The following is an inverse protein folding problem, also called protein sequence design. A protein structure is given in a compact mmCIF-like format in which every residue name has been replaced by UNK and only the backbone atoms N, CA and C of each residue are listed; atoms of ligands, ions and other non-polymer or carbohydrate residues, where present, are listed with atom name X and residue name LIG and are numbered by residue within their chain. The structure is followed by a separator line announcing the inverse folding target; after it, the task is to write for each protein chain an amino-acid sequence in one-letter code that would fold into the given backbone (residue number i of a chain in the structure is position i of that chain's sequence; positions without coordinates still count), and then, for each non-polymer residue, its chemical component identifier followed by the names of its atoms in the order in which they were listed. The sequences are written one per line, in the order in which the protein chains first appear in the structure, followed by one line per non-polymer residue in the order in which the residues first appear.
data_IF_805542671042
#
_entry.id   IF_805542671042
#
_cell.length_a   1.000
_cell.length_b   1.000
_cell.length_c   1.000
_cell.angle_alpha   90.00
_cell.angle_beta   90.00
_cell.angle_gamma   90.00
#
_symmetry.space_group_name_H-M   'P 1'
#
loop_
_entity.id
_entity.type
_entity.pdbx_description
1 polymer ?
#
# COMPACT_ATOMS: atom_id res chain seq x y z
N UNK A 1 29.52 -45.78 6.28
CA UNK A 1 29.12 -44.85 7.34
C UNK A 1 30.31 -43.92 6.87
N UNK A 2 31.66 -43.53 6.12
CA UNK A 2 31.94 -42.29 5.47
C UNK A 2 30.84 -41.54 4.24
N UNK A 3 30.17 -42.13 4.01
CA UNK A 3 29.51 -41.92 2.90
C UNK A 3 28.34 -41.25 3.34
N UNK A 4 27.40 -41.23 4.14
CA UNK A 4 26.48 -40.94 4.64
C UNK A 4 27.31 -39.71 5.40
N UNK A 5 28.28 -39.16 5.89
CA UNK A 5 28.80 -38.09 6.69
C UNK A 5 28.98 -37.46 5.75
N UNK A 6 29.92 -37.14 4.53
CA UNK A 6 29.95 -36.53 2.96
C UNK A 6 28.37 -36.16 2.91
N UNK A 7 27.14 -36.95 2.76
CA UNK A 7 26.49 -36.44 1.95
C UNK A 7 25.29 -35.34 3.29
N UNK A 8 25.95 -35.73 4.71
CA UNK A 8 25.14 -34.59 5.35
C UNK A 8 26.00 -33.49 5.80
N UNK A 9 27.42 -33.67 5.37
CA UNK A 9 28.39 -32.23 5.75
C UNK A 9 27.32 -31.52 4.00
N UNK A 10 27.64 -32.74 2.72
CA UNK A 10 27.09 -31.56 1.78
C UNK A 10 25.60 -30.90 1.83
N UNK A 11 24.52 -31.61 2.38
CA UNK A 11 23.41 -31.05 2.85
C UNK A 11 23.51 -30.01 3.80
N UNK A 12 24.20 -29.82 4.59
CA UNK A 12 24.66 -28.66 5.22
C UNK A 12 25.15 -27.38 4.72
N UNK A 13 25.88 -28.10 3.90
CA UNK A 13 26.33 -26.61 3.08
C UNK A 13 25.49 -26.09 1.81
N UNK A 14 24.47 -27.06 1.29
CA UNK A 14 23.37 -26.23 0.24
C UNK A 14 22.38 -25.95 1.14
N UNK A 15 22.14 -26.30 2.51
CA UNK A 15 21.05 -25.36 3.16
C UNK A 15 21.51 -24.28 3.39
N UNK A 16 22.79 -24.15 3.71
CA UNK A 16 23.40 -22.55 4.16
C UNK A 16 23.48 -21.92 2.65
N UNK A 17 23.88 -22.50 1.76
CA UNK A 17 23.30 -21.73 0.34
C UNK A 17 22.15 -21.10 0.24
N UNK A 18 21.29 -21.94 0.59
CA UNK A 18 20.02 -21.67 0.48
C UNK A 18 19.69 -20.83 0.87
N UNK A 19 19.79 -20.29 2.48
CA UNK A 19 19.85 -19.68 3.59
C UNK A 19 20.49 -18.20 3.12
N UNK A 20 21.05 -18.34 2.67
CA UNK A 20 21.95 -17.05 2.10
C UNK A 20 21.14 -16.64 0.87
N UNK A 21 20.80 -17.40 -0.04
CA UNK A 21 19.74 -16.63 -1.10
C UNK A 21 18.89 -16.40 -1.18
N UNK A 22 18.52 -16.63 0.20
CA UNK A 22 17.16 -16.53 0.60
C UNK A 22 17.25 -14.86 1.24
N UNK A 23 18.25 -14.72 1.90
CA UNK A 23 18.28 -13.50 2.92
C UNK A 23 18.17 -12.33 1.66
N UNK A 24 19.79 -12.72 0.06
CA UNK A 24 19.51 -11.96 -0.12
C UNK A 24 18.63 -11.34 -1.30
N UNK A 25 17.72 -12.40 -1.73
CA UNK A 25 16.29 -12.08 -2.46
C UNK A 25 15.22 -11.52 -1.14
N UNK A 26 15.43 -11.54 -0.02
CA UNK A 26 14.46 -10.30 1.22
C UNK A 26 15.00 -9.45 0.73
N UNK A 27 16.87 -8.76 0.89
CA UNK A 27 16.95 -7.68 1.04
C UNK A 27 16.71 -7.01 -0.23
N UNK A 28 17.14 -7.71 -1.76
CA UNK A 28 17.05 -6.75 -2.72
C UNK A 28 15.47 -6.71 -3.11
N UNK A 29 14.13 -7.43 -2.36
CA UNK A 29 12.70 -7.22 -2.50
C UNK A 29 12.40 -5.92 -1.63
N UNK A 30 13.28 -5.78 -0.33
CA UNK A 30 13.43 -4.51 0.70
C UNK A 30 13.72 -3.09 -0.37
N UNK A 31 14.87 -3.40 -0.69
CA UNK A 31 15.52 -2.48 -1.58
C UNK A 31 14.31 -1.79 -3.00
N UNK A 32 13.63 -2.82 -3.83
CA UNK A 32 13.25 -2.50 -4.64
C UNK A 32 11.62 -1.78 -4.35
N UNK A 33 11.11 -2.35 -3.66
CA UNK A 33 9.99 -1.55 -2.79
C UNK A 33 10.46 -0.41 -2.19
N UNK A 34 10.76 -0.22 -1.60
CA UNK A 34 11.72 0.96 -0.92
C UNK A 34 11.60 2.18 -2.39
N UNK A 35 12.31 1.75 -3.50
CA UNK A 35 12.61 2.50 -4.92
C UNK A 35 11.28 2.53 -5.67
N UNK A 36 10.16 1.57 -5.21
CA UNK A 36 9.10 1.74 -5.83
C UNK A 36 8.06 3.03 -5.32
N UNK A 37 8.07 2.63 -3.87
CA UNK A 37 7.47 3.57 -2.80
C UNK A 37 7.76 5.36 -3.37
N UNK A 38 8.99 5.56 -3.39
CA UNK A 38 9.46 6.87 -3.50
C UNK A 38 9.25 7.04 -4.95
N UNK A 39 9.19 6.25 -6.32
CA UNK A 39 8.36 6.94 -6.94
C UNK A 39 7.43 7.39 -7.40
N UNK A 40 6.38 6.47 -6.78
CA UNK A 40 5.24 6.73 -6.49
C UNK A 40 4.83 8.07 -5.78
N UNK A 41 5.66 7.99 -4.85
CA UNK A 41 5.43 9.61 -4.02
C UNK A 41 5.65 10.88 -4.74
N UNK A 42 6.87 10.57 -5.43
CA UNK A 42 7.23 11.49 -6.72
C UNK A 42 5.70 11.89 -7.51
N UNK A 43 5.63 10.49 -8.16
CA UNK A 43 4.31 10.89 -8.99
C UNK A 43 3.00 11.34 -8.67
N UNK A 44 2.62 10.68 -7.32
CA UNK A 44 1.20 10.96 -6.42
C UNK A 44 1.58 12.54 -6.51
N UNK A 45 2.86 13.26 -6.18
CA UNK A 45 3.07 14.59 -5.90
C UNK A 45 2.57 15.43 -7.14
N UNK A 46 3.05 14.82 -8.35
CA UNK A 46 2.70 15.22 -10.00
C UNK A 46 0.85 15.17 -10.59
N UNK A 47 0.62 14.53 -9.52
CA UNK A 47 -1.00 13.94 -10.20
C UNK A 47 -1.99 15.27 -9.79
N UNK A 48 -2.45 15.78 -10.55
CA UNK A 48 -3.65 16.96 -10.66
C UNK A 48 -4.26 16.83 -9.13
N UNK A 49 -4.50 15.27 -8.75
CA UNK A 49 -5.37 15.63 -7.41
C UNK A 49 -4.59 15.42 -6.47
N UNK A 50 -3.39 15.74 -5.82
CA UNK A 50 -2.64 16.09 -5.07
C UNK A 50 -1.88 17.75 -5.41
N UNK A 51 -2.78 18.60 -5.92
CA UNK A 51 -2.18 19.75 -6.33
C UNK A 51 -3.69 20.58 -6.16
N UNK A 52 -4.74 19.80 -5.92
CA UNK A 52 -6.04 20.87 -5.87
C UNK A 52 -6.16 21.38 -4.48
N UNK A 53 -6.87 22.18 -3.57
CA UNK A 53 -6.64 22.79 -3.00
C UNK A 53 -7.79 22.02 -1.82
N UNK A 54 -8.27 22.06 -0.54
CA UNK A 54 -8.85 21.07 0.53
C UNK A 54 -10.20 21.05 0.12
N UNK A 55 -10.65 22.04 0.15
CA UNK A 55 -12.34 22.63 -0.24
C UNK A 55 -12.56 21.97 -1.87
N UNK A 56 -11.83 21.96 -2.56
CA UNK A 56 -12.07 21.39 -3.91
C UNK A 56 -12.20 19.47 -3.82
N UNK A 57 -11.20 19.44 -3.08
CA UNK A 57 -11.41 17.78 -2.64
C UNK A 57 -12.35 16.89 -1.82
N UNK A 58 -13.05 18.45 -0.73
CA UNK A 58 -14.23 18.17 -0.13
C UNK A 58 -15.11 17.82 -0.77
N UNK A 59 -15.42 19.01 -1.76
CA UNK A 59 -16.57 19.11 -2.84
C UNK A 59 -16.64 17.81 -3.67
N UNK A 60 -15.90 17.43 -3.98
CA UNK A 60 -15.66 16.32 -5.09
C UNK A 60 -16.47 14.76 -4.09
N UNK A 61 -15.60 14.95 -2.62
CA UNK A 61 -16.10 14.03 -1.98
C UNK A 61 -17.31 13.93 -1.26
N UNK A 62 -18.10 15.16 -1.15
CA UNK A 62 -19.24 15.07 -0.79
C UNK A 62 -20.22 15.05 -1.95
N UNK A 63 -19.58 15.13 -3.28
CA UNK A 63 -20.46 15.11 -4.51
C UNK A 63 -20.26 13.42 -4.40
N UNK A 64 -19.29 12.57 -4.43
CA UNK A 64 -19.01 10.92 -4.80
C UNK A 64 -19.96 10.56 -3.84
N UNK A 65 -20.31 10.69 -2.50
CA UNK A 65 -21.01 10.71 -1.44
C UNK A 65 -22.49 10.82 -1.84
N UNK A 66 -22.64 11.44 -2.08
CA UNK A 66 -24.13 12.40 -2.94
C UNK A 66 -24.46 11.63 -3.55
N UNK A 67 -23.95 11.31 -4.69
CA UNK A 67 -24.06 10.20 -6.06
C UNK A 67 -24.27 8.46 -6.07
N UNK A 68 -23.94 8.04 -4.70
CA UNK A 68 -23.18 6.66 -4.35
C UNK A 68 -24.80 6.08 -4.97
N UNK A 69 -24.82 4.81 -5.25
CA UNK A 69 -25.45 4.01 -5.52
C UNK A 69 -25.89 3.24 -4.06
N UNK A 70 -26.75 3.15 -3.14
CA UNK A 70 -27.33 2.59 -2.20
C UNK A 70 -27.10 1.59 -1.67
N UNK A 71 -26.90 0.63 -3.00
CA UNK A 71 -27.14 -0.67 -3.57
C UNK A 71 -26.03 -1.40 -3.68
N UNK A 72 -24.84 -0.62 -3.02
CA UNK A 72 -23.28 -0.60 -2.91
C UNK A 72 -22.99 -1.04 -1.63
N UNK A 73 -22.07 -2.65 -1.76
CA UNK A 73 -21.77 -2.48 -0.43
C UNK A 73 -20.89 -1.82 0.62
N UNK A 74 -19.73 -1.46 -0.41
CA UNK A 74 -18.73 -0.49 -0.43
C UNK A 74 -19.19 0.95 -0.23
N UNK A 75 -19.06 1.71 0.57
CA UNK A 75 -19.42 3.11 0.63
C UNK A 75 -18.63 3.75 0.35
N UNK A 76 -18.68 5.14 -0.07
CA UNK A 76 -17.83 5.70 -1.18
C UNK A 76 -16.95 6.49 -0.13
N UNK A 77 -17.54 6.84 1.54
CA UNK A 77 -16.69 7.32 2.40
C UNK A 77 -15.56 6.50 3.03
N UNK A 78 -15.92 5.44 2.64
CA UNK A 78 -14.84 4.09 3.78
C UNK A 78 -13.53 4.27 2.18
N UNK A 79 -13.93 4.27 0.98
CA UNK A 79 -12.88 4.19 0.24
C UNK A 79 -12.22 5.47 0.09
N UNK A 80 -13.18 6.62 0.20
CA UNK A 80 -12.35 7.87 -0.07
C UNK A 80 -11.38 7.87 1.21
N UNK A 81 -11.41 7.64 2.27
CA UNK A 81 -10.95 7.56 3.34
C UNK A 81 -9.33 6.74 3.39
N UNK A 82 -9.26 5.93 2.60
CA UNK A 82 -8.26 5.14 2.26
C UNK A 82 -7.24 5.15 1.26
N UNK A 83 -7.36 6.40 0.34
CA UNK A 83 -6.73 6.78 -0.65
C UNK A 83 -5.21 7.04 -0.44
N UNK A 84 -5.17 7.77 0.99
CA UNK A 84 -4.05 8.59 1.20
C UNK A 84 -3.85 9.05 2.50
N UNK A 85 -3.31 9.89 3.14
CA UNK A 85 -3.22 10.40 4.69
C UNK A 85 -4.18 11.93 4.32
N UNK A 86 -3.58 12.43 3.38
CA UNK A 86 -4.47 13.49 3.44
C UNK A 86 -5.78 13.38 3.30
N UNK A 87 -6.38 12.26 2.66
CA UNK A 87 -7.35 11.81 1.82
C UNK A 87 -8.63 11.59 3.19
N UNK A 88 -7.69 10.86 3.81
CA UNK A 88 -8.18 10.32 5.13
C UNK A 88 -8.29 11.57 6.38
N UNK A 89 -7.77 12.18 6.62
CA UNK A 89 -7.36 13.60 7.22
C UNK A 89 -8.71 14.64 6.80
N UNK A 90 -8.59 14.96 5.72
CA UNK A 90 -9.95 15.15 5.30
C UNK A 90 -11.69 14.79 5.22
N UNK A 91 -11.56 13.53 5.06
CA UNK A 91 -12.21 12.57 5.49
C UNK A 91 -12.91 12.56 7.18
N UNK A 92 -12.03 12.41 7.62
CA UNK A 92 -12.49 12.20 8.89
C UNK A 92 -12.67 13.50 9.73
N UNK A 93 -12.15 14.92 9.44
CA UNK A 93 -12.55 16.38 9.89
C UNK A 93 -13.73 16.60 8.79
N UNK A 94 -14.53 16.14 8.11
CA UNK A 94 -15.94 16.18 7.42
C UNK A 94 -16.93 15.32 8.07
N UNK A 95 -17.31 15.96 8.94
CA UNK A 95 -18.81 15.36 9.19
C UNK A 95 -19.63 15.39 8.33
N UNK A 96 -19.54 16.22 7.16
CA UNK A 96 -20.95 15.79 6.51
C UNK A 96 -20.78 14.82 5.49
N UNK A 97 -19.50 14.26 5.18
CA UNK A 97 -19.67 13.13 4.59
C UNK A 97 -19.95 11.84 4.83
N UNK A 98 -20.31 12.22 6.52
CA UNK A 98 -20.75 10.49 7.38
C UNK A 98 -22.28 10.56 7.86
N UNK A 99 -22.53 11.61 7.25
CA UNK A 99 -23.91 11.70 7.32
C UNK A 99 -25.49 10.65 6.91
N UNK A 100 -25.18 10.51 6.34
CA UNK A 100 -25.47 8.96 5.60
C UNK A 100 -24.98 7.64 6.24
N UNK A 101 -23.72 7.57 7.17
CA UNK A 101 -23.41 6.43 7.23
C UNK A 101 -24.26 5.58 8.87
#
# INVERSE_FOLDING_TARGET
QEEVRKLKDTESILQKQIQRCQSYLGDVQTQLYSKINKANEVQNLLAPVSRLPNEMLLAIFEEAVSCQDPRKAVRAEFNISQVSRRWRDLAIHSPRLWRRV
#
